data_IF_182034254054
#
_entry.id   IF_182034254054
#
_cell.length_a   1.000
_cell.length_b   1.000
_cell.length_c   1.000
_cell.angle_alpha   90.00
_cell.angle_beta   90.00
_cell.angle_gamma   90.00
#
_symmetry.space_group_name_H-M   'P 1'
#
loop_
_entity.id
_entity.type
_entity.pdbx_description
1 polymer ?
#
# COMPACT_ATOMS: atom_id res chain seq x y z
N UNK A 1 -44.29 -13.34 -26.66
CA UNK A 1 -45.02 -14.07 -25.63
C UNK A 1 -46.55 -14.36 -26.77
N UNK A 2 -46.84 -13.53 -27.90
CA UNK A 2 -48.11 -14.14 -28.10
C UNK A 2 -47.89 -15.56 -29.15
N UNK A 3 -46.69 -15.86 -28.94
CA UNK A 3 -46.95 -17.01 -30.11
C UNK A 3 -47.34 -18.59 -29.39
N UNK A 4 -46.86 -17.98 -27.87
CA UNK A 4 -47.01 -19.46 -27.07
C UNK A 4 -48.52 -19.82 -26.85
N UNK A 5 -49.25 -18.33 -26.33
CA UNK A 5 -50.63 -18.53 -26.19
C UNK A 5 -51.88 -18.99 -27.47
N UNK A 6 -51.11 -18.93 -28.41
CA UNK A 6 -51.82 -19.33 -29.92
C UNK A 6 -51.91 -20.51 -29.83
N UNK A 7 -50.40 -21.74 -29.36
CA UNK A 7 -50.39 -22.39 -29.48
C UNK A 7 -50.93 -23.71 -28.78
N UNK A 8 -51.86 -22.82 -27.24
CA UNK A 8 -52.34 -23.59 -26.57
C UNK A 8 -53.92 -23.45 -27.03
N UNK A 9 -53.94 -22.54 -27.20
CA UNK A 9 -55.67 -22.57 -28.20
C UNK A 9 -56.00 -24.10 -29.27
N UNK A 10 -55.05 -24.32 -29.72
CA UNK A 10 -55.34 -25.84 -30.25
C UNK A 10 -55.23 -26.74 -30.09
N UNK A 11 -55.13 -27.07 -28.41
CA UNK A 11 -55.44 -28.48 -27.55
C UNK A 11 -57.11 -28.67 -27.27
N UNK A 12 -57.25 -27.28 -27.30
CA UNK A 12 -59.16 -27.30 -26.57
C UNK A 12 -60.24 -27.07 -27.66
N UNK A 13 -59.71 -27.53 -28.88
CA UNK A 13 -61.20 -27.03 -29.97
C UNK A 13 -61.57 -28.72 -30.03
N UNK A 14 -62.34 -28.99 -30.31
CA UNK A 14 -62.83 -30.48 -30.83
C UNK A 14 -62.78 -30.51 -31.98
N UNK A 15 -61.86 -31.74 -32.97
CA UNK A 15 -61.29 -31.96 -33.72
C UNK A 15 -61.93 -32.43 -35.39
N UNK A 16 -63.33 -31.58 -34.96
CA UNK A 16 -64.02 -31.26 -35.95
C UNK A 16 -64.50 -30.06 -36.78
N UNK A 17 -63.37 -29.27 -36.18
CA UNK A 17 -63.52 -27.88 -36.48
C UNK A 17 -61.82 -27.54 -37.00
N UNK A 18 -61.11 -28.11 -38.27
CA UNK A 18 -59.97 -28.17 -38.75
C UNK A 18 -59.97 -26.64 -39.90
N UNK A 19 -59.80 -25.50 -39.49
CA UNK A 19 -59.48 -24.81 -40.67
C UNK A 19 -58.54 -24.44 -41.12
N UNK A 20 -58.19 -24.43 -42.52
CA UNK A 20 -56.81 -23.96 -42.87
C UNK A 20 -56.28 -23.00 -42.59
N UNK A 21 -55.19 -22.63 -41.82
CA UNK A 21 -54.52 -21.48 -41.57
C UNK A 21 -53.73 -21.15 -43.19
N UNK A 22 -54.06 -19.77 -43.62
CA UNK A 22 -53.83 -18.96 -44.44
C UNK A 22 -52.62 -18.15 -43.99
N UNK A 23 -51.65 -17.05 -44.71
CA UNK A 23 -51.10 -15.80 -44.72
C UNK A 23 -51.62 -15.11 -44.21
N UNK A 24 -51.82 -13.65 -43.57
CA UNK A 24 -52.16 -12.62 -43.32
C UNK A 24 -52.36 -11.89 -45.05
N UNK A 25 -52.10 -12.37 -45.91
CA UNK A 25 -51.82 -11.25 -47.49
C UNK A 25 -53.32 -12.01 -48.30
N UNK A 26 -53.99 -13.79 -47.72
CA UNK A 26 -54.95 -14.15 -48.33
C UNK A 26 -55.81 -13.62 -47.26
N UNK A 27 -57.13 -13.42 -47.62
CA UNK A 27 -58.44 -12.63 -47.67
C UNK A 27 -59.03 -13.58 -47.11
N UNK A 28 -58.93 -14.25 -46.13
CA UNK A 28 -59.45 -15.75 -45.52
C UNK A 28 -59.26 -15.73 -43.80
N UNK A 29 -60.58 -16.25 -43.19
CA UNK A 29 -60.58 -15.48 -41.74
C UNK A 29 -60.23 -14.07 -41.24
N UNK A 30 -59.42 -13.89 -40.36
CA UNK A 30 -59.55 -12.95 -39.53
C UNK A 30 -58.48 -11.97 -40.05
N UNK A 31 -57.58 -11.79 -40.91
CA UNK A 31 -56.76 -10.91 -41.75
C UNK A 31 -57.02 -9.92 -41.68
N UNK A 32 -57.99 -9.18 -41.40
CA UNK A 32 -57.84 -7.83 -41.19
C UNK A 32 -57.46 -7.46 -39.91
N UNK A 33 -57.76 -8.02 -38.81
CA UNK A 33 -57.55 -7.76 -37.22
C UNK A 33 -56.03 -7.90 -37.08
N UNK A 34 -55.33 -8.98 -38.22
CA UNK A 34 -54.24 -9.47 -37.94
C UNK A 34 -53.24 -8.26 -38.81
N UNK A 35 -53.79 -7.50 -39.61
CA UNK A 35 -52.82 -6.45 -40.02
C UNK A 35 -52.94 -5.43 -39.12
N UNK A 36 -54.33 -5.18 -38.33
CA UNK A 36 -54.33 -4.42 -37.98
C UNK A 36 -53.51 -4.10 -36.29
N UNK A 37 -52.56 -5.06 -35.76
CA UNK A 37 -51.98 -5.36 -34.56
C UNK A 37 -51.02 -4.44 -34.94
N UNK A 38 -51.14 -3.69 -33.95
CA UNK A 38 -49.92 -2.45 -33.57
C UNK A 38 -48.50 -3.15 -32.86
N UNK A 39 -47.68 -3.19 -34.45
CA UNK A 39 -45.85 -3.27 -33.78
C UNK A 39 -46.02 -2.10 -32.65
N UNK A 40 -45.60 -2.39 -31.84
CA UNK A 40 -44.66 -1.56 -30.68
C UNK A 40 -43.51 -1.09 -31.10
N UNK A 41 -43.33 -0.25 -31.44
CA UNK A 41 -41.94 -0.11 -31.96
C UNK A 41 -40.71 0.03 -31.16
N UNK A 42 -39.46 0.02 -31.40
CA UNK A 42 -38.70 -0.48 -30.19
C UNK A 42 -37.99 0.58 -29.53
N UNK A 43 -38.74 1.81 -29.27
CA UNK A 43 -37.92 3.29 -29.31
C UNK A 43 -39.00 2.83 -27.24
N UNK A 44 -38.22 2.99 -26.65
CA UNK A 44 -38.28 3.95 -24.93
C UNK A 44 -39.56 3.96 -24.55
N UNK A 45 -40.40 3.77 -23.90
CA UNK A 45 -42.20 4.06 -24.06
C UNK A 45 -42.31 5.12 -22.62
N UNK A 46 -41.27 5.62 -22.80
CA UNK A 46 -41.83 6.73 -21.45
C UNK A 46 -40.16 6.94 -20.74
N UNK A 47 -39.19 8.02 -21.94
CA UNK A 47 -38.69 9.37 -21.20
C UNK A 47 -39.47 10.57 -20.94
N UNK A 48 -38.93 10.96 -19.51
CA UNK A 48 -39.36 12.40 -18.83
C UNK A 48 -39.08 13.30 -20.14
N UNK A 49 -39.76 14.53 -20.21
CA UNK A 49 -39.00 15.80 -20.92
C UNK A 49 -37.93 15.90 -20.87
N UNK A 50 -37.54 16.11 -19.42
CA UNK A 50 -36.38 16.20 -18.97
C UNK A 50 -35.23 15.39 -19.21
N UNK A 51 -35.31 14.25 -19.77
CA UNK A 51 -34.05 13.05 -19.87
C UNK A 51 -34.23 13.35 -20.96
N UNK A 52 -35.12 13.58 -22.18
CA UNK A 52 -34.77 13.96 -23.84
C UNK A 52 -34.11 15.31 -24.08
N UNK A 53 -34.30 15.97 -22.81
CA UNK A 53 -33.51 17.97 -22.90
C UNK A 53 -32.35 17.53 -22.19
N UNK A 54 -31.74 16.55 -21.00
CA UNK A 54 -30.70 16.85 -20.53
C UNK A 54 -29.89 15.55 -21.03
N UNK A 55 -28.54 16.91 -21.93
CA UNK A 55 -27.33 16.18 -22.16
C UNK A 55 -26.58 15.70 -20.79
N UNK A 56 -26.38 14.68 -20.29
CA UNK A 56 -25.82 14.52 -19.66
C UNK A 56 -24.42 14.06 -20.22
N UNK A 57 -23.21 15.15 -19.59
CA UNK A 57 -21.73 14.67 -19.59
C UNK A 57 -21.35 14.11 -18.67
N UNK A 58 -20.79 12.77 -18.91
CA UNK A 58 -20.58 11.95 -17.61
C UNK A 58 -18.42 12.62 -17.33
N UNK A 59 -18.13 12.92 -18.04
CA UNK A 59 -16.69 13.08 -18.50
C UNK A 59 -16.46 14.94 -17.90
N UNK A 60 -17.88 15.74 -17.54
CA UNK A 60 -17.71 16.93 -17.67
C UNK A 60 -17.31 16.96 -15.93
N UNK A 61 -16.09 17.74 -15.50
CA UNK A 61 -15.65 18.38 -13.97
C UNK A 61 -16.16 19.42 -14.21
N UNK A 62 -16.56 20.02 -13.06
CA UNK A 62 -16.62 21.40 -13.48
C UNK A 62 -15.78 22.12 -12.83
N UNK A 63 -15.51 23.55 -13.98
CA UNK A 63 -14.41 24.02 -13.64
C UNK A 63 -13.67 24.29 -12.69
N UNK A 64 -11.78 24.01 -12.59
CA UNK A 64 -11.63 24.06 -11.11
C UNK A 64 -11.54 25.05 -11.00
N UNK A 65 -11.33 26.48 -11.67
CA UNK A 65 -11.53 27.79 -11.36
C UNK A 65 -12.32 28.05 -10.22
N UNK A 66 -14.04 27.59 -10.80
CA UNK A 66 -15.14 27.76 -10.52
C UNK A 66 -15.05 27.44 -9.12
N UNK A 67 -14.49 25.90 -8.80
CA UNK A 67 -14.67 24.97 -8.12
C UNK A 67 -13.63 25.91 -6.50
N UNK A 68 -12.38 26.36 -7.35
CA UNK A 68 -11.58 26.77 -6.22
C UNK A 68 -12.39 28.38 -5.63
N UNK A 69 -13.04 28.87 -6.61
CA UNK A 69 -13.47 30.32 -5.92
C UNK A 69 -14.85 30.05 -5.03
N UNK A 70 -15.49 28.94 -5.29
CA UNK A 70 -16.70 28.42 -4.23
C UNK A 70 -16.09 28.35 -2.90
N UNK A 71 -14.80 27.26 -2.91
CA UNK A 71 -14.52 26.73 -1.75
C UNK A 71 -14.07 27.96 -0.81
N UNK A 72 -13.13 29.03 -1.52
CA UNK A 72 -12.86 30.10 -0.67
C UNK A 72 -14.11 30.87 -0.44
N UNK A 73 -14.98 30.74 -1.02
CA UNK A 73 -16.37 31.63 -0.20
C UNK A 73 -16.77 31.17 0.70
N UNK A 74 -16.33 29.45 0.69
CA UNK A 74 -16.82 28.96 2.43
C UNK A 74 -16.00 28.89 2.81
N UNK A 75 -14.50 29.18 3.35
CA UNK A 75 -13.86 28.99 3.96
C UNK A 75 -14.15 29.68 5.08
N UNK A 76 -15.12 30.53 5.46
CA UNK A 76 -15.42 31.61 6.29
C UNK A 76 -14.31 32.72 6.78
N UNK A 77 -14.36 32.70 8.21
CA UNK A 77 -13.61 33.92 8.96
C UNK A 77 -12.29 33.17 9.48
N UNK A 78 -11.64 33.69 9.58
CA UNK A 78 -9.68 32.81 9.83
C UNK A 78 -10.71 32.77 11.84
N UNK A 79 -10.06 31.86 12.24
CA UNK A 79 -10.24 31.29 13.82
C UNK A 79 -9.60 32.79 14.84
N UNK A 80 -8.53 33.49 14.17
CA UNK A 80 -7.70 34.18 14.77
C UNK A 80 -8.89 35.64 15.26
N UNK A 81 -9.74 35.64 14.08
CA UNK A 81 -10.54 37.09 14.74
C UNK A 81 -12.12 36.64 15.17
N UNK A 82 -11.97 35.39 15.55
CA UNK A 82 -13.00 34.70 16.62
C UNK A 82 -12.84 34.55 17.87
N UNK A 83 -11.87 34.04 18.30
CA UNK A 83 -11.14 33.41 19.57
C UNK A 83 -10.07 34.20 20.17
N UNK A 84 -9.23 34.84 19.27
CA UNK A 84 -8.50 35.81 19.81
C UNK A 84 -8.59 37.36 20.89
N UNK A 85 -8.16 36.99 21.82
CA UNK A 85 -8.51 38.53 22.67
C UNK A 85 -7.00 39.02 22.46
N UNK A 86 -7.12 40.18 22.33
CA UNK A 86 -6.04 41.44 22.13
C UNK A 86 -4.85 41.15 21.62
N UNK A 87 -5.36 40.38 20.07
CA UNK A 87 -4.28 39.74 19.28
C UNK A 87 -3.02 39.42 20.17
N UNK A 88 -3.11 38.74 20.37
CA UNK A 88 -1.95 37.80 21.20
C UNK A 88 -1.70 36.89 20.49
N UNK A 89 -0.43 36.78 20.41
CA UNK A 89 0.16 35.30 19.83
C UNK A 89 0.42 34.00 20.48
N UNK A 90 -0.52 33.05 20.10
CA UNK A 90 -0.46 31.78 20.88
C UNK A 90 0.68 31.15 21.44
N UNK A 91 2.11 32.03 20.99
CA UNK A 91 3.43 31.05 21.68
C UNK A 91 3.55 32.30 23.60
N UNK A 92 2.59 33.33 23.57
CA UNK A 92 2.76 33.88 24.73
C UNK A 92 2.56 33.22 25.49
N UNK A 93 2.01 32.20 25.73
CA UNK A 93 1.72 31.20 27.11
C UNK A 93 2.10 29.55 26.79
N UNK A 94 3.69 29.64 26.26
CA UNK A 94 4.29 28.05 26.43
C UNK A 94 4.75 28.21 27.60
N UNK A 95 5.08 29.06 28.48
CA UNK A 95 5.59 28.90 29.82
C UNK A 95 4.83 28.47 30.68
N UNK A 96 5.15 27.51 31.85
CA UNK A 96 4.28 26.91 32.81
C UNK A 96 4.64 28.10 34.08
N UNK A 97 3.70 28.41 35.09
CA UNK A 97 4.12 28.96 36.27
C UNK A 97 5.08 28.63 37.26
N UNK A 98 5.17 26.92 37.13
CA UNK A 98 5.96 26.39 37.71
C UNK A 98 7.26 26.52 37.13
N UNK A 99 7.66 26.16 35.91
CA UNK A 99 8.50 26.59 35.21
C UNK A 99 9.04 28.28 35.43
N UNK A 100 8.25 28.64 35.41
CA UNK A 100 8.68 30.50 35.31
C UNK A 100 9.54 30.71 37.34
N UNK A 101 8.76 30.38 38.13
CA UNK A 101 8.93 30.38 39.26
C UNK A 101 9.96 29.39 39.90
N UNK A 102 10.37 27.95 39.63
CA UNK A 102 11.64 27.41 40.37
C UNK A 102 12.63 26.62 39.08
N UNK A 103 12.48 27.14 37.93
CA UNK A 103 13.78 26.90 36.58
C UNK A 103 13.82 28.19 36.30
N UNK A 104 13.41 29.32 36.26
CA UNK A 104 13.67 30.63 35.65
C UNK A 104 14.16 31.80 36.89
N UNK A 105 15.24 31.67 36.96
CA UNK A 105 15.65 33.03 37.75
C UNK A 105 15.96 33.96 36.97
N UNK A 106 15.08 34.49 36.32
CA UNK A 106 14.13 36.12 35.40
C UNK A 106 14.09 37.04 35.84
N UNK A 107 14.28 38.04 35.23
CA UNK A 107 13.43 39.36 35.65
C UNK A 107 12.17 39.56 34.81
N UNK A 108 11.24 39.06 36.02
CA UNK A 108 9.82 39.44 35.47
C UNK A 108 9.57 41.27 35.50
N UNK A 109 9.19 41.38 34.46
CA UNK A 109 9.02 42.96 33.69
C UNK A 109 7.71 43.29 34.37
N UNK A 110 7.84 43.58 35.95
CA UNK A 110 7.11 43.81 37.02
C UNK A 110 7.55 45.30 37.02
N UNK A 111 6.47 46.27 37.27
CA UNK A 111 6.43 47.79 37.86
C UNK A 111 7.72 47.53 39.40
N UNK A 112 8.04 48.37 39.04
CA UNK A 112 9.07 47.92 40.62
C UNK A 112 8.20 48.63 42.08
N UNK A 113 7.11 48.81 41.69
CA UNK A 113 6.21 48.71 43.31
C UNK A 113 4.65 48.23 43.09
N UNK A 114 4.61 47.79 43.96
CA UNK A 114 3.29 47.24 44.26
C UNK A 114 2.46 47.95 44.86
N UNK A 115 1.38 48.40 44.65
CA UNK A 115 -0.30 48.87 44.98
C UNK A 115 -1.10 47.71 45.39
N UNK A 116 -1.29 47.94 46.76
CA UNK A 116 -2.81 48.09 47.25
C UNK A 116 -4.20 47.75 46.43
N UNK A 117 -4.74 46.87 45.71
CA UNK A 117 -6.04 47.04 44.84
C UNK A 117 -7.20 46.59 45.87
N UNK A 118 -8.00 47.41 45.94
CA UNK A 118 -9.39 47.23 47.02
C UNK A 118 -10.34 46.23 46.38
N UNK A 119 -10.44 46.27 44.82
CA UNK A 119 -11.10 45.23 44.03
C UNK A 119 -10.60 43.91 43.76
N UNK A 120 -9.21 43.25 44.37
CA UNK A 120 -8.92 42.18 44.21
C UNK A 120 -8.57 41.81 45.34
N UNK A 121 -8.15 42.93 46.26
CA UNK A 121 -7.93 42.27 48.16
C UNK A 121 -6.91 41.80 47.96
N UNK A 122 -5.81 42.22 46.73
CA UNK A 122 -4.17 41.84 46.52
C UNK A 122 -3.26 43.04 46.51
N UNK A 123 -1.95 42.77 46.20
CA UNK A 123 -0.79 43.64 46.12
C UNK A 123 -0.84 43.15 44.64
N UNK A 124 -0.77 44.20 44.12
CA UNK A 124 -0.79 44.15 42.23
C UNK A 124 0.66 44.79 41.98
N UNK A 125 1.02 44.48 40.83
CA UNK A 125 1.12 43.24 40.20
C UNK A 125 1.42 42.62 41.10
N UNK A 126 0.61 41.08 40.92
CA UNK A 126 1.77 39.65 40.90
C UNK A 126 2.55 39.26 39.76
N UNK A 127 2.98 38.64 40.18
CA UNK A 127 4.68 38.30 39.01
C UNK A 127 3.99 37.38 38.48
N UNK A 128 2.48 36.31 38.64
CA UNK A 128 1.35 35.72 37.70
C UNK A 128 1.11 36.72 36.53
N UNK A 129 0.70 37.62 37.11
CA UNK A 129 -0.03 38.78 36.00
C UNK A 129 0.97 39.12 34.93
N UNK A 130 2.43 39.19 34.95
CA UNK A 130 3.15 39.18 33.90
C UNK A 130 4.02 38.11 33.61
N UNK A 131 3.49 37.06 32.71
CA UNK A 131 3.85 36.19 32.27
C UNK A 131 5.35 36.38 31.36
N UNK A 132 6.26 35.63 31.58
CA UNK A 132 7.53 35.99 30.81
C UNK A 132 7.45 35.16 29.49
N UNK A 133 7.51 36.57 28.46
CA UNK A 133 7.11 35.99 26.73
C UNK A 133 8.39 35.80 26.03
N UNK A 134 9.53 34.70 26.84
CA UNK A 134 10.76 34.66 26.69
C UNK A 134 10.14 32.65 26.32
N UNK A 135 11.07 32.55 25.16
CA UNK A 135 10.74 30.53 24.77
C UNK A 135 10.78 29.63 25.82
N UNK A 136 10.12 28.91 25.98
CA UNK A 136 10.20 27.73 27.26
C UNK A 136 10.84 27.08 27.09
N UNK A 137 11.14 26.41 28.07
CA UNK A 137 12.63 26.32 28.62
C UNK A 137 12.64 24.52 27.94
N UNK A 138 13.97 24.52 27.11
CA UNK A 138 13.71 23.23 26.18
C UNK A 138 15.05 22.63 27.09
N UNK A 139 14.94 21.63 28.03
CA UNK A 139 15.89 21.01 28.38
C UNK A 139 16.47 19.71 27.35
N UNK A 140 17.18 20.37 26.16
CA UNK A 140 17.65 19.16 25.21
C UNK A 140 16.51 18.61 24.37
N UNK A 141 15.17 18.71 24.88
CA UNK A 141 14.37 17.24 24.35
C UNK A 141 13.90 17.63 22.31
N UNK A 142 13.84 19.16 22.09
CA UNK A 142 13.47 19.14 21.27
C UNK A 142 15.16 18.62 19.89
N UNK A 143 16.24 18.94 20.19
CA UNK A 143 17.39 18.03 19.79
C UNK A 143 17.60 16.66 19.80
N UNK A 144 17.28 16.08 20.98
CA UNK A 144 17.45 15.18 20.88
C UNK A 144 16.24 14.29 20.10
N UNK A 145 14.84 14.63 20.07
CA UNK A 145 14.40 14.40 19.59
C UNK A 145 14.24 14.74 17.60
N UNK A 146 14.82 15.32 17.33
CA UNK A 146 15.00 15.71 16.09
C UNK A 146 16.39 14.74 15.23
N UNK A 147 17.55 14.51 16.63
CA UNK A 147 18.36 13.27 16.30
C UNK A 147 17.21 11.82 16.15
N UNK A 148 16.46 11.92 16.66
CA UNK A 148 15.89 10.79 16.44
C UNK A 148 14.97 10.30 15.38
N UNK A 149 14.59 11.56 15.27
CA UNK A 149 13.67 11.48 13.52
C UNK A 149 14.17 11.43 12.56
N UNK A 150 15.82 12.11 12.90
CA UNK A 150 16.69 11.82 11.14
C UNK A 150 17.16 10.70 11.35
N UNK A 151 17.58 9.99 12.41
CA UNK A 151 17.81 8.43 12.26
C UNK A 151 16.71 7.66 11.56
N UNK A 152 15.44 7.92 12.04
CA UNK A 152 14.56 6.78 11.40
C UNK A 152 14.07 6.84 10.06
N UNK A 153 14.77 8.28 9.34
CA UNK A 153 14.23 8.75 7.83
C UNK A 153 15.26 8.07 7.51
N UNK A 154 16.46 7.44 7.71
CA UNK A 154 18.01 7.20 7.14
C UNK A 154 17.95 5.54 6.93
N UNK A 155 17.17 4.56 7.30
CA UNK A 155 17.54 2.92 7.83
C UNK A 155 16.47 2.47 6.68
N UNK A 156 17.59 1.89 5.82
CA UNK A 156 17.07 0.77 5.45
C UNK A 156 16.68 -0.64 5.85
N UNK A 157 15.37 -1.09 5.31
CA UNK A 157 14.59 -1.47 5.84
C UNK A 157 15.09 -3.06 6.26
N UNK A 158 15.89 -3.21 7.31
CA UNK A 158 16.51 -4.17 7.57
C UNK A 158 15.57 -5.13 8.83
N UNK A 159 15.70 -6.29 9.23
CA UNK A 159 14.91 -6.97 10.40
C UNK A 159 15.62 -6.94 11.39
N UNK A 160 15.35 -6.87 12.51
CA UNK A 160 15.77 -6.83 13.97
C UNK A 160 17.15 -7.43 13.78
N UNK A 161 17.02 -9.16 13.39
CA UNK A 161 17.77 -9.90 13.50
C UNK A 161 19.31 -9.54 12.67
N UNK A 162 18.87 -8.92 11.53
CA UNK A 162 20.08 -8.31 10.31
C UNK A 162 20.77 -7.05 10.95
N UNK A 163 19.62 -6.62 11.78
CA UNK A 163 20.56 -5.15 12.48
C UNK A 163 21.56 -5.38 13.58
N UNK A 164 20.89 -6.62 14.13
CA UNK A 164 21.65 -6.76 15.73
C UNK A 164 22.87 -8.09 15.87
N UNK A 165 22.76 -8.71 14.41
CA UNK A 165 23.53 -9.83 14.32
C UNK A 165 25.02 -9.25 14.20
N UNK A 166 25.93 -9.15 14.28
CA UNK A 166 27.48 -8.91 14.14
C UNK A 166 27.75 -10.41 12.90
N UNK A 167 28.06 -10.07 11.78
CA UNK A 167 28.87 -10.79 10.64
C UNK A 167 29.91 -10.82 11.55
N UNK A 168 30.19 -12.65 11.34
CA UNK A 168 31.57 -13.01 11.98
C UNK A 168 32.60 -12.99 10.69
N UNK A 169 33.86 -12.86 11.14
CA UNK A 169 34.72 -12.67 10.22
C UNK A 169 35.23 -13.79 9.05
N UNK A 170 35.64 -13.59 8.33
CA UNK A 170 36.04 -14.50 7.12
C UNK A 170 36.75 -15.55 7.36
N UNK A 171 37.67 -15.30 8.43
CA UNK A 171 38.02 -16.76 9.10
C UNK A 171 37.26 -17.54 9.66
N UNK A 172 36.78 -16.77 10.36
CA UNK A 172 35.13 -18.06 11.18
C UNK A 172 34.64 -19.01 10.22
N UNK A 173 34.49 -18.79 8.84
CA UNK A 173 34.02 -19.75 8.08
C UNK A 173 34.98 -20.54 7.55
N UNK A 174 34.80 -22.17 7.23
CA UNK A 174 35.28 -23.12 6.79
C UNK A 174 35.70 -22.86 5.52
N UNK A 175 36.83 -22.78 5.15
CA UNK A 175 37.43 -22.68 3.53
C UNK A 175 37.27 -24.00 2.74
N UNK A 176 36.28 -24.07 1.51
CA UNK A 176 36.12 -24.82 0.88
C UNK A 176 37.61 -25.60 0.16
N UNK A 177 37.81 -26.89 0.52
CA UNK A 177 38.54 -27.59 -0.17
C UNK A 177 37.91 -28.43 -0.99
N UNK A 178 38.40 -27.74 -2.41
CA UNK A 178 38.13 -28.60 -3.44
C UNK A 178 38.89 -29.94 -3.38
N UNK A 179 38.28 -30.95 -3.08
CA UNK A 179 39.22 -32.12 -3.18
C UNK A 179 39.36 -32.47 -4.37
N UNK A 180 40.62 -32.58 -4.83
CA UNK A 180 40.77 -33.36 -6.21
C UNK A 180 40.94 -35.02 -5.87
N UNK A 181 40.09 -36.10 -6.52
CA UNK A 181 39.90 -36.99 -6.00
C UNK A 181 41.34 -37.97 -6.35
N UNK A 182 42.04 -38.84 -5.91
CA UNK A 182 43.17 -39.36 -5.96
C UNK A 182 43.31 -40.04 -7.46
N UNK A 183 44.16 -40.14 -8.26
CA UNK A 183 44.21 -40.24 -9.87
C UNK A 183 43.45 -41.45 -10.50
N UNK A 184 43.84 -42.92 -9.48
CA UNK A 184 43.14 -44.15 -9.65
C UNK A 184 41.78 -43.81 -9.46
N UNK A 185 40.91 -43.13 -8.43
CA UNK A 185 39.75 -42.83 -8.55
C UNK A 185 38.75 -42.22 -9.20
N UNK A 186 39.89 -40.94 -10.19
CA UNK A 186 39.25 -40.48 -11.39
C UNK A 186 38.79 -41.20 -12.64
N UNK A 187 37.61 -41.23 -12.87
CA UNK A 187 36.78 -41.27 -13.78
C UNK A 187 37.04 -40.68 -15.40
N UNK A 188 38.14 -39.51 -15.14
CA UNK A 188 38.07 -38.22 -16.24
C UNK A 188 39.80 -38.65 -16.73
N UNK A 189 40.78 -39.66 -16.01
CA UNK A 189 41.96 -40.03 -17.04
C UNK A 189 41.75 -41.59 -17.37
N UNK A 190 40.49 -42.19 -17.49
CA UNK A 190 40.48 -43.51 -18.46
C UNK A 190 40.00 -43.11 -20.00
N UNK A 191 41.09 -43.83 -20.45
CA UNK A 191 40.96 -43.86 -22.26
C UNK A 191 39.32 -44.00 -22.71
N UNK A 192 38.84 -44.69 -22.04
CA UNK A 192 37.64 -45.16 -22.50
C UNK A 192 36.23 -44.15 -22.25
N UNK A 193 36.79 -43.22 -21.27
CA UNK A 193 35.97 -41.92 -20.59
C UNK A 193 36.41 -40.99 -21.53
N UNK A 194 37.23 -41.22 -22.09
CA UNK A 194 37.32 -39.77 -23.36
C UNK A 194 36.52 -40.12 -24.70
N UNK A 195 35.38 -40.13 -24.44
CA UNK A 195 34.44 -39.82 -25.74
C UNK A 195 34.10 -38.17 -25.49
N UNK A 196 33.98 -37.95 -27.25
CA UNK A 196 33.88 -36.47 -27.25
C UNK A 196 32.35 -36.03 -26.73
N UNK A 197 31.46 -36.91 -26.33
CA UNK A 197 30.17 -36.39 -25.50
C UNK A 197 30.52 -35.69 -23.94
N UNK A 198 31.61 -35.64 -23.27
CA UNK A 198 32.16 -35.07 -22.54
C UNK A 198 33.15 -34.16 -22.18
N UNK A 199 32.83 -33.33 -23.61
CA UNK A 199 33.73 -32.10 -23.65
C UNK A 199 33.27 -30.94 -22.98
N UNK A 200 32.26 -30.62 -22.59
CA UNK A 200 31.86 -29.72 -22.29
C UNK A 200 32.44 -29.54 -20.40
N UNK A 201 31.91 -30.62 -19.88
CA UNK A 201 32.62 -30.76 -18.62
C UNK A 201 33.96 -30.64 -18.38
N UNK A 202 34.73 -30.87 -19.35
CA UNK A 202 36.52 -30.55 -18.75
C UNK A 202 37.03 -29.14 -18.49
N UNK A 203 36.59 -28.13 -18.40
CA UNK A 203 36.77 -26.78 -18.03
C UNK A 203 36.03 -26.33 -16.86
N UNK A 204 35.00 -27.17 -16.46
CA UNK A 204 34.49 -26.70 -15.40
C UNK A 204 34.42 -27.22 -14.19
N UNK A 205 34.87 -26.28 -12.83
CA UNK A 205 35.10 -27.07 -11.65
C UNK A 205 33.64 -27.43 -10.93
N UNK A 206 33.37 -28.55 -11.29
CA UNK A 206 32.55 -29.17 -10.60
C UNK A 206 32.54 -29.82 -9.28
N UNK A 207 32.15 -29.67 -8.37
CA UNK A 207 32.41 -30.67 -7.17
C UNK A 207 31.71 -32.67 -7.64
N UNK A 208 33.04 -32.51 -7.57
CA UNK A 208 33.06 -34.55 -7.79
C UNK A 208 32.44 -35.29 -6.48
N UNK A 209 31.67 -35.96 -6.25
CA UNK A 209 31.33 -37.10 -5.25
C UNK A 209 32.33 -38.11 -5.75
N UNK A 210 33.06 -38.84 -4.44
CA UNK A 210 33.52 -39.76 -4.26
C UNK A 210 32.56 -41.38 -5.01
N UNK A 211 32.95 -41.32 -6.08
CA UNK A 211 32.43 -43.25 -6.50
C UNK A 211 32.87 -44.33 -5.34
N UNK A 212 31.89 -45.33 -4.50
CA UNK A 212 32.15 -46.19 -3.87
C UNK A 212 33.46 -47.38 -4.44
N UNK A 213 34.27 -47.53 -3.14
CA UNK A 213 34.85 -48.89 -3.90
C UNK A 213 34.62 -50.10 -4.35
N UNK A 214 34.50 -50.65 -5.22
CA UNK A 214 34.63 -51.72 -5.98
C UNK A 214 36.32 -52.44 -5.10
N UNK A 215 35.63 -53.90 -4.43
CA UNK A 215 37.09 -54.25 -4.18
C UNK A 215 37.33 -55.67 -4.89
N UNK A 216 37.84 -55.65 -6.01
CA UNK A 216 38.71 -56.47 -6.79
C UNK A 216 39.72 -56.84 -5.91
N UNK A 217 39.78 -58.23 -5.29
CA UNK A 217 40.66 -59.02 -4.86
C UNK A 217 41.43 -59.85 -6.18
N UNK A 218 42.79 -59.31 -6.57
CA UNK A 218 43.85 -60.45 -6.47
C UNK A 218 44.79 -59.51 -6.94
N UNK A 219 46.12 -60.55 -6.69
CA UNK A 219 47.66 -59.80 -6.79
C UNK A 219 48.12 -59.24 -5.68
N UNK A 220 48.30 -60.50 -4.44
CA UNK A 220 49.51 -60.72 -3.77
C UNK A 220 50.73 -60.47 -4.28
N UNK A 221 52.04 -59.95 -3.12
CA UNK A 221 53.02 -60.64 -3.03
C UNK A 221 54.06 -59.50 -3.33
N UNK A 222 54.84 -59.41 -2.88
CA UNK A 222 56.05 -59.04 -2.17
C UNK A 222 56.91 -58.40 -1.74
N UNK A 223 57.43 -58.68 -0.30
CA UNK A 223 58.71 -58.39 -0.13
C UNK A 223 59.21 -57.21 0.24
N UNK A 224 59.87 -56.67 1.28
CA UNK A 224 60.76 -57.08 2.50
C UNK A 224 60.96 -55.38 3.17
N UNK A 225 60.61 -55.44 4.46
CA UNK A 225 61.38 -55.88 5.38
C UNK A 225 62.25 -53.85 5.52
N UNK A 226 62.74 -54.28 7.27
CA UNK A 226 62.25 -52.52 8.18
C UNK A 226 63.93 -52.07 8.22
N UNK A 227 63.63 -51.31 9.24
CA UNK A 227 64.50 -50.37 10.21
C UNK A 227 65.89 -49.80 10.06
N UNK A 228 65.60 -48.49 10.57
CA UNK A 228 66.03 -48.32 11.85
C UNK A 228 65.16 -46.96 12.65
#
# INVERSE_FOLDING_TARGET
>A
MASYTDRMKKLCLPGWRIEQRYSNKVLIGNWAEERKQFKRSDLPTSSSCYEIDFVRFPDSKPDRIQRRSYLKRMEGLPKQHLISHHGEHNSRHLVSQYDDHYMRRGNSSLPPLRSWDGNSLAWLPERSDFPLTEPPTNFGLLQEKQKLWSKQTSEDVRSVYSASYRHPPTSAFMVPRYGVAPRFLSSTMHRTNNTNKALEFKCQAYLQVPDHLVTDATHNNLLVEPAS
#
